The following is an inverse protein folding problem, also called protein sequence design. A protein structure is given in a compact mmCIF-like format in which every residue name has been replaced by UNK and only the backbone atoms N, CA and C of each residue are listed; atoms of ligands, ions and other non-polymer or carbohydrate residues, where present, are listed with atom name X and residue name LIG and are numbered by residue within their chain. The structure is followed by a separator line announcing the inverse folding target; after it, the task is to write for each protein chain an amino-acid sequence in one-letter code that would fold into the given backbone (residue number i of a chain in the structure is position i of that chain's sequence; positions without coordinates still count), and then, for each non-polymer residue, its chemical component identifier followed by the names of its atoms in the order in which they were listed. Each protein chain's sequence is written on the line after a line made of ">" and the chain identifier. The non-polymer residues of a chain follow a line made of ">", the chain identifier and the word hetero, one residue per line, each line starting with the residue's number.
data_IF_965939336025
#
_entry.id   IF_965939336025
#
_cell.length_a   1.000
_cell.length_b   1.000
_cell.length_c   1.000
_cell.angle_alpha   90.00
_cell.angle_beta   90.00
_cell.angle_gamma   90.00
#
_symmetry.space_group_name_H-M   'P 1'
#
loop_
_entity.id
_entity.type
_entity.pdbx_description
1 polymer ?
#
# COMPACT_ATOMS: atom_id res chain seq x y z
N UNK A 1 -9.37 63.74 -25.22
CA UNK A 1 -10.21 64.15 -23.68
C UNK A 1 -9.18 63.02 -22.87
N UNK A 2 -8.21 63.05 -22.52
CA UNK A 2 -7.77 63.63 -21.22
C UNK A 2 -7.69 62.03 -20.21
N UNK A 3 -6.98 61.94 -19.98
CA UNK A 3 -6.42 61.50 -18.85
C UNK A 3 -7.08 60.08 -17.81
N UNK A 4 -6.23 59.01 -17.03
CA UNK A 4 -5.18 59.28 -16.62
C UNK A 4 -4.64 57.91 -16.54
N UNK A 5 -3.16 57.82 -16.45
CA UNK A 5 -2.16 56.49 -15.79
C UNK A 5 -2.17 56.76 -14.27
N UNK A 6 -1.78 56.23 -13.64
CA UNK A 6 -0.82 55.56 -12.65
C UNK A 6 -1.71 54.45 -12.30
N UNK A 7 -0.73 53.54 -11.55
CA UNK A 7 0.74 53.16 -11.10
C UNK A 7 0.80 52.61 -9.94
N UNK A 8 0.47 50.95 -9.50
CA UNK A 8 1.01 50.82 -8.42
C UNK A 8 2.42 50.13 -8.56
N UNK A 9 3.62 50.96 -7.91
CA UNK A 9 5.04 50.27 -7.42
C UNK A 9 4.96 49.35 -6.32
N UNK A 10 5.38 48.79 -5.65
CA UNK A 10 6.67 47.54 -5.29
C UNK A 10 6.57 48.63 -3.58
N UNK A 11 6.66 47.84 -2.69
CA UNK A 11 6.94 47.84 -1.71
C UNK A 11 8.21 46.62 -0.93
N UNK A 12 8.92 46.71 -1.56
CA UNK A 12 9.99 45.73 -0.75
C UNK A 12 10.39 46.85 0.30
N UNK A 13 10.48 46.44 1.82
CA UNK A 13 10.70 47.13 2.95
C UNK A 13 12.04 45.91 3.68
N UNK A 14 13.01 46.79 3.51
CA UNK A 14 14.07 45.89 3.98
C UNK A 14 14.02 46.49 5.81
N UNK A 15 14.64 45.35 6.50
CA UNK A 15 14.67 46.01 7.95
C UNK A 15 16.32 45.46 8.27
N UNK A 16 17.41 46.27 8.28
CA UNK A 16 18.58 45.98 9.06
C UNK A 16 18.73 46.91 9.90
N UNK A 17 18.80 46.34 11.27
CA UNK A 17 19.53 47.25 12.03
C UNK A 17 20.45 46.25 12.92
N UNK A 18 21.66 46.62 13.02
CA UNK A 18 22.37 46.58 14.01
C UNK A 18 22.50 46.79 15.33
N UNK A 19 22.24 46.03 16.88
CA UNK A 19 22.83 46.49 17.91
C UNK A 19 23.85 45.87 18.46
N UNK A 20 24.80 46.29 18.55
CA UNK A 20 26.34 45.72 20.06
C UNK A 20 26.24 46.16 21.01
N UNK A 21 25.40 45.31 21.93
CA UNK A 21 25.92 45.45 23.24
C UNK A 21 26.76 44.16 23.75
N UNK A 22 27.69 43.83 23.97
CA UNK A 22 28.82 43.15 24.95
C UNK A 22 28.51 43.20 25.88
N UNK A 23 27.50 42.63 27.14
CA UNK A 23 28.24 42.52 28.56
C UNK A 23 27.85 40.71 28.95
N UNK A 24 28.78 40.29 29.21
CA UNK A 24 29.50 39.28 30.63
C UNK A 24 27.83 38.90 31.04
N UNK A 25 27.96 37.21 31.40
CA UNK A 25 27.31 36.33 32.06
C UNK A 25 26.34 35.76 32.00
N UNK A 26 26.81 34.19 32.09
CA UNK A 26 26.06 32.57 31.95
C UNK A 26 25.70 32.46 31.07
N UNK A 27 26.81 31.15 30.61
CA UNK A 27 25.70 30.60 29.63
C UNK A 27 24.73 29.59 30.10
N UNK A 28 23.96 29.63 30.03
CA UNK A 28 22.47 29.44 30.39
C UNK A 28 22.68 28.01 28.68
N UNK A 29 22.58 27.30 28.45
CA UNK A 29 23.11 26.00 27.61
C UNK A 29 21.20 26.06 27.49
N UNK A 30 20.43 26.74 27.38
CA UNK A 30 18.99 26.10 26.22
C UNK A 30 19.10 25.09 25.05
N UNK A 31 19.27 23.86 25.48
CA UNK A 31 18.97 22.92 24.88
C UNK A 31 17.38 23.12 23.94
N UNK A 32 17.42 23.97 23.13
CA UNK A 32 16.26 23.67 22.50
C UNK A 32 16.10 22.56 21.79
N UNK A 33 14.90 21.61 22.50
CA UNK A 33 14.98 20.91 22.18
C UNK A 33 13.69 21.00 21.04
N UNK A 34 14.49 21.06 19.57
CA UNK A 34 13.35 21.50 17.98
C UNK A 34 12.32 20.26 18.58
N UNK A 35 11.23 20.72 18.49
CA UNK A 35 9.77 19.89 18.86
C UNK A 35 9.56 19.83 17.12
N UNK A 36 9.71 18.66 16.32
CA UNK A 36 9.85 18.86 15.00
C UNK A 36 8.10 18.75 15.29
N UNK A 37 7.77 19.98 14.36
CA UNK A 37 6.17 20.33 13.88
C UNK A 37 5.55 19.34 13.08
N UNK A 38 4.79 18.56 13.76
CA UNK A 38 3.82 17.65 13.25
C UNK A 38 3.15 18.39 12.27
N UNK A 39 3.56 17.90 10.57
CA UNK A 39 2.53 18.84 9.63
C UNK A 39 1.45 17.93 9.54
N UNK A 40 0.13 17.79 10.33
CA UNK A 40 -1.18 16.96 9.63
C UNK A 40 -1.59 17.52 8.03
N UNK A 41 -1.67 16.21 7.95
CA UNK A 41 -2.40 16.12 6.39
C UNK A 41 -3.74 17.24 6.32
N UNK A 42 -4.71 17.55 5.39
CA UNK A 42 -5.72 18.44 5.10
C UNK A 42 -6.89 17.64 5.83
N UNK A 43 -7.61 17.83 6.57
CA UNK A 43 -8.98 17.09 7.10
C UNK A 43 -8.75 15.82 7.80
N UNK A 44 -7.45 16.24 8.92
CA UNK A 44 -7.40 15.72 10.12
C UNK A 44 -7.40 16.69 11.12
N UNK A 45 -8.51 16.19 11.94
CA UNK A 45 -9.01 16.62 13.31
C UNK A 45 -7.91 16.40 14.38
N UNK A 46 -6.90 17.31 14.72
CA UNK A 46 -5.84 17.07 15.57
C UNK A 46 -6.54 17.08 16.88
N UNK A 47 -5.00 15.86 17.47
CA UNK A 47 -5.23 16.22 18.95
C UNK A 47 -5.38 17.57 19.75
N UNK A 48 -6.29 17.43 20.48
CA UNK A 48 -6.63 18.66 21.77
C UNK A 48 -5.50 18.99 22.23
N UNK A 49 -4.87 18.19 22.84
CA UNK A 49 -3.30 17.69 24.05
C UNK A 49 -2.64 16.74 24.20
N UNK A 50 -1.95 16.58 23.37
CA UNK A 50 -0.98 15.90 23.21
C UNK A 50 0.16 15.24 24.39
N UNK A 51 0.19 16.00 25.51
CA UNK A 51 0.74 15.63 26.76
C UNK A 51 -0.35 14.81 27.49
N UNK A 52 -1.60 14.03 26.73
CA UNK A 52 -2.37 13.05 27.41
C UNK A 52 -1.55 12.14 26.68
N UNK A 53 -1.08 11.88 25.74
CA UNK A 53 -0.52 10.63 24.95
C UNK A 53 0.03 9.85 26.40
N UNK A 54 -0.14 8.17 26.03
CA UNK A 54 0.43 7.43 26.97
C UNK A 54 1.70 7.16 27.92
N UNK A 55 2.07 6.99 28.56
CA UNK A 55 3.63 6.54 28.91
C UNK A 55 4.37 5.33 28.07
N UNK A 56 3.08 4.08 27.58
CA UNK A 56 3.76 3.13 27.25
C UNK A 56 4.16 3.61 25.77
N UNK A 57 3.20 4.33 25.17
CA UNK A 57 3.41 5.27 23.41
C UNK A 57 4.84 6.18 23.47
N UNK A 58 4.76 6.92 24.35
CA UNK A 58 6.19 7.78 24.64
C UNK A 58 7.40 7.31 24.82
N UNK A 59 7.45 5.61 25.48
CA UNK A 59 8.92 5.30 25.67
C UNK A 59 9.39 4.65 24.09
N UNK A 60 8.07 4.15 23.25
CA UNK A 60 8.40 3.61 21.94
C UNK A 60 9.24 4.99 20.99
N UNK A 61 10.62 4.67 20.98
CA UNK A 61 10.89 6.07 20.10
C UNK A 61 11.42 5.48 18.61
N UNK A 62 11.13 3.96 18.61
CA UNK A 62 12.32 3.36 17.62
C UNK A 62 11.00 2.59 16.42
N UNK A 63 9.88 2.08 17.41
CA UNK A 63 8.99 1.40 16.44
C UNK A 63 7.38 2.35 16.96
N UNK A 64 6.45 1.52 15.47
CA UNK A 64 5.04 2.10 15.15
C UNK A 64 4.38 1.00 15.20
N UNK A 65 3.43 0.96 16.26
CA UNK A 65 2.14 -0.41 16.94
C UNK A 65 0.76 -0.03 15.88
N UNK A 66 0.28 -0.69 14.73
CA UNK A 66 -0.81 -0.55 14.70
C UNK A 66 -1.61 -1.47 14.68
N UNK A 67 -3.06 -1.46 15.30
CA UNK A 67 -3.96 -2.49 15.26
C UNK A 67 -4.56 -2.93 13.76
N UNK A 68 -4.85 -4.20 13.61
CA UNK A 68 -5.10 -4.97 13.06
C UNK A 68 -5.85 -6.03 13.56
N UNK A 69 -6.73 -6.67 12.98
CA UNK A 69 -8.03 -7.91 13.01
C UNK A 69 -6.90 -8.90 12.33
N UNK A 70 -7.11 -10.12 13.27
CA UNK A 70 -6.40 -11.76 12.51
C UNK A 70 -6.38 -11.68 11.28
N UNK A 71 -5.09 -11.60 10.58
CA UNK A 71 -5.33 -12.60 9.24
C UNK A 71 -5.17 -13.89 9.32
N UNK A 72 -4.73 -14.26 8.19
CA UNK A 72 -4.86 -16.09 8.15
C UNK A 72 -2.95 -16.05 7.44
N UNK A 73 -2.34 -15.49 7.45
CA UNK A 73 -0.81 -15.73 7.68
C UNK A 73 -0.95 -15.90 5.87
N UNK A 74 -1.29 -15.56 5.11
CA UNK A 74 -1.13 -15.72 3.73
C UNK A 74 -0.69 -14.25 3.04
N UNK A 75 0.66 -14.71 3.19
CA UNK A 75 1.62 -13.33 3.01
C UNK A 75 2.04 -13.04 1.37
N UNK A 76 1.19 -13.15 0.66
CA UNK A 76 1.55 -13.38 -0.63
C UNK A 76 0.71 -12.69 -1.65
N UNK A 77 1.06 -11.78 -2.41
CA UNK A 77 0.31 -10.12 -2.70
C UNK A 77 -1.11 -10.92 -3.60
N UNK A 78 -0.83 -12.10 -4.11
CA UNK A 78 -1.67 -12.95 -5.07
C UNK A 78 -2.30 -13.77 -4.56
N UNK A 79 -2.23 -14.56 -3.38
CA UNK A 79 -3.00 -15.25 -2.85
C UNK A 79 -3.69 -15.18 -1.42
N UNK A 80 -3.72 -14.23 -0.89
CA UNK A 80 -4.21 -13.76 0.21
C UNK A 80 -6.21 -13.56 0.10
N UNK A 81 -6.37 -14.04 0.98
CA UNK A 81 -8.08 -14.51 0.95
C UNK A 81 -8.94 -13.41 2.02
N UNK A 82 -8.42 -12.43 2.69
CA UNK A 82 -8.83 -11.39 3.47
C UNK A 82 -8.46 -10.41 3.22
N UNK A 83 -8.70 -8.75 3.81
CA UNK A 83 -8.14 -7.49 3.49
C UNK A 83 -7.08 -7.60 4.58
N UNK A 84 -6.81 -8.44 5.58
CA UNK A 84 -6.16 -8.28 6.93
C UNK A 84 -4.56 -8.61 6.28
N UNK A 85 -4.52 -10.09 5.54
CA UNK A 85 -3.46 -10.88 4.65
C UNK A 85 -2.91 -9.58 3.69
N UNK A 86 -4.27 -8.94 2.96
CA UNK A 86 -3.61 -7.62 2.02
C UNK A 86 -2.95 -6.57 2.78
N UNK A 87 -3.68 -6.45 4.15
CA UNK A 87 -2.64 -4.62 4.58
C UNK A 87 -1.19 -5.35 4.84
N UNK A 88 -0.45 -6.75 5.31
CA UNK A 88 0.14 -6.92 5.71
C UNK A 88 1.31 -6.96 4.28
N UNK A 89 0.52 -7.66 3.23
CA UNK A 89 1.53 -7.43 2.00
C UNK A 89 1.49 -6.31 1.72
N UNK A 90 0.92 -4.99 1.63
CA UNK A 90 1.24 -3.58 1.02
C UNK A 90 2.31 -3.00 2.05
N UNK A 91 2.36 -3.77 3.14
CA UNK A 91 3.69 -3.34 3.62
C UNK A 91 5.05 -3.89 3.16
N UNK A 92 5.16 -5.08 2.68
CA UNK A 92 6.05 -6.44 2.36
C UNK A 92 6.27 -5.82 1.03
N UNK A 93 5.41 -5.59 -0.09
CA UNK A 93 5.65 -4.93 -1.44
C UNK A 93 4.86 -3.93 -2.05
N UNK A 94 5.80 -3.56 -2.73
CA UNK A 94 5.34 -2.39 -3.41
C UNK A 94 4.89 -2.99 -5.42
N UNK A 95 4.13 -1.41 -5.56
CA UNK A 95 3.33 -2.12 -7.20
C UNK A 95 3.97 -1.60 -8.07
N UNK A 96 4.36 -2.04 -9.00
CA UNK A 96 4.83 -1.79 -10.53
C UNK A 96 4.42 -0.15 -11.12
N UNK A 97 3.03 -0.18 -11.15
CA UNK A 97 2.29 1.17 -11.02
C UNK A 97 1.28 0.99 -10.02
N UNK A 98 1.55 2.51 -9.10
CA UNK A 98 0.64 3.03 -8.27
C UNK A 98 -0.49 3.86 -8.13
N UNK A 99 -1.39 3.94 -7.04
CA UNK A 99 -2.60 5.15 -7.39
C UNK A 99 -2.12 6.16 -6.60
N UNK A 100 -2.41 7.10 -6.86
CA UNK A 100 -2.76 8.75 -6.19
C UNK A 100 -3.99 8.54 -5.26
N UNK A 101 -4.15 9.63 -4.34
CA UNK A 101 -5.14 9.74 -3.56
C UNK A 101 -6.40 10.31 -3.98
N UNK A 102 -5.95 10.48 -5.91
CA UNK A 102 -7.13 10.83 -6.52
C UNK A 102 -7.72 9.65 -7.03
N UNK A 103 -6.98 8.27 -7.44
CA UNK A 103 -7.39 7.32 -8.04
C UNK A 103 -7.04 7.17 -9.30
N UNK A 104 -5.84 8.09 -9.49
CA UNK A 104 -5.04 8.21 -11.11
C UNK A 104 -3.37 7.14 -10.59
N UNK A 105 -3.27 6.74 -12.03
CA UNK A 105 -1.92 5.91 -11.97
C UNK A 105 -1.08 6.70 -11.69
N UNK A 106 0.12 5.99 -11.10
CA UNK A 106 1.23 7.09 -10.82
C UNK A 106 2.81 6.05 -10.83
N UNK A 107 3.45 6.47 -11.26
CA UNK A 107 4.76 5.52 -10.93
C UNK A 107 5.32 5.06 -9.70
N UNK A 108 5.47 3.59 -9.51
CA UNK A 108 5.50 2.74 -8.53
C UNK A 108 7.06 2.67 -8.90
N UNK A 109 7.56 1.55 -8.76
CA UNK A 109 8.59 0.66 -9.49
C UNK A 109 8.92 0.56 -10.79
N UNK A 110 7.90 0.90 -11.87
CA UNK A 110 8.17 1.45 -13.33
C UNK A 110 8.50 3.42 -12.87
N UNK A 111 9.62 3.56 -13.75
CA UNK A 111 9.74 5.07 -13.69
C UNK A 111 9.00 5.69 -14.66
N UNK A 112 8.09 5.32 -15.23
CA UNK A 112 7.21 5.21 -16.91
C UNK A 112 7.15 4.30 -17.51
N UNK A 113 5.91 4.76 -18.33
CA UNK A 113 5.02 3.93 -19.45
C UNK A 113 4.46 4.37 -20.66
N UNK A 114 4.74 4.19 -21.85
CA UNK A 114 4.24 4.33 -22.90
C UNK A 114 3.26 3.48 -23.79
N UNK A 115 2.13 3.90 -24.09
CA UNK A 115 1.42 3.28 -24.82
C UNK A 115 1.45 3.25 -25.86
N UNK A 116 1.09 2.33 -26.76
CA UNK A 116 1.28 2.61 -29.08
C UNK A 116 -0.17 3.08 -29.23
N UNK A 117 -0.51 3.89 -30.20
CA UNK A 117 -1.61 4.39 -30.72
C UNK A 117 -2.84 3.90 -30.89
N UNK A 118 -2.84 2.67 -31.02
CA UNK A 118 -3.69 1.24 -31.14
C UNK A 118 -3.72 0.73 -29.47
N UNK A 119 -3.62 1.32 -28.60
CA UNK A 119 -3.61 0.92 -27.45
C UNK A 119 -3.37 -0.64 -26.79
N UNK A 120 -2.12 -1.32 -27.83
CA UNK A 120 -2.25 -2.58 -27.42
C UNK A 120 -0.37 -2.83 -26.80
N UNK A 121 0.11 -2.14 -27.31
CA UNK A 121 1.69 -2.48 -26.60
C UNK A 121 1.98 -1.21 -25.61
N UNK A 122 2.18 -1.82 -24.54
CA UNK A 122 2.22 -1.25 -23.43
C UNK A 122 3.94 -1.35 -23.13
N UNK A 123 4.81 -0.35 -23.20
CA UNK A 123 6.04 -0.34 -23.17
C UNK A 123 6.91 0.02 -21.35
N UNK A 124 6.76 -0.82 -20.38
CA UNK A 124 7.38 -0.33 -19.37
C UNK A 124 8.81 -0.15 -18.97
N UNK A 125 9.30 0.67 -18.10
CA UNK A 125 10.14 1.13 -17.70
C UNK A 125 10.43 1.24 -16.36
N UNK A 126 11.41 0.20 -16.21
CA UNK A 126 12.00 0.29 -14.61
C UNK A 126 12.66 1.35 -14.10
N UNK A 127 12.79 1.92 -12.71
CA UNK A 127 13.62 2.43 -11.97
C UNK A 127 15.04 2.11 -12.65
N UNK A 128 15.49 2.58 -12.31
CA UNK A 128 17.45 1.78 -12.13
C UNK A 128 17.53 1.12 -10.64
N UNK A 129 18.84 0.14 -10.45
CA UNK A 129 18.84 0.12 -9.39
C UNK A 129 17.76 -0.74 -8.09
N UNK A 130 16.53 -1.13 -8.69
CA UNK A 130 15.77 -1.63 -7.66
C UNK A 130 15.99 -3.05 -6.79
N UNK A 131 16.13 -3.36 -6.08
CA UNK A 131 16.30 -4.88 -5.67
C UNK A 131 14.97 -4.82 -4.22
N UNK A 132 15.28 -6.41 -3.96
CA UNK A 132 13.85 -7.04 -3.47
C UNK A 132 14.91 -6.62 -1.90
N UNK A 133 13.92 -6.84 -1.06
CA UNK A 133 14.20 -6.45 0.73
C UNK A 133 16.13 -7.29 1.49
N UNK A 134 16.59 -8.26 0.53
CA UNK A 134 17.49 -9.45 0.31
C UNK A 134 18.92 -8.22 -0.46
N UNK A 135 18.85 -7.79 -0.94
CA UNK A 135 19.47 -6.92 -2.07
C UNK A 135 19.46 -7.34 -3.33
N UNK A 136 18.96 -8.63 -3.49
CA UNK A 136 18.77 -9.03 -4.83
C UNK A 136 18.52 -8.51 -5.89
N UNK A 137 18.86 -8.50 -7.00
CA UNK A 137 18.15 -7.34 -8.62
C UNK A 137 16.77 -7.66 -8.26
N UNK A 138 15.70 -6.27 -8.58
CA UNK A 138 14.48 -6.55 -9.34
C UNK A 138 14.50 -6.06 -10.62
N UNK A 139 14.22 -6.49 -11.79
CA UNK A 139 14.34 -6.81 -13.24
C UNK A 139 13.07 -7.04 -13.61
N UNK A 140 12.74 -6.66 -15.43
CA UNK A 140 11.64 -6.88 -15.76
C UNK A 140 11.36 -8.74 -16.14
N UNK A 141 12.57 -9.22 -15.56
CA UNK A 141 12.04 -10.45 -15.48
C UNK A 141 11.19 -11.01 -14.30
N UNK A 142 11.05 -9.83 -13.34
CA UNK A 142 10.47 -10.67 -12.21
C UNK A 142 9.08 -9.95 -12.50
N UNK A 143 9.02 -9.11 -13.77
CA UNK A 143 7.55 -8.63 -13.21
C UNK A 143 7.14 -9.65 -14.32
N UNK A 144 7.53 -10.35 -15.70
CA UNK A 144 7.59 -11.19 -16.34
C UNK A 144 7.04 -12.27 -15.85
N UNK A 145 7.95 -12.87 -14.87
CA UNK A 145 7.03 -13.75 -13.67
C UNK A 145 6.05 -13.64 -13.60
N UNK A 146 5.87 -12.81 -12.63
CA UNK A 146 4.55 -12.67 -12.04
C UNK A 146 3.38 -12.52 -13.00
N UNK A 147 3.35 -11.87 -14.16
CA UNK A 147 2.07 -11.79 -14.94
C UNK A 147 1.93 -13.37 -15.33
N UNK A 148 3.41 -14.13 -15.35
CA UNK A 148 3.31 -15.70 -15.67
C UNK A 148 2.10 -16.07 -15.20
N UNK A 149 2.65 -15.98 -13.58
CA UNK A 149 2.22 -16.67 -12.57
C UNK A 149 0.79 -16.34 -12.39
N UNK A 150 0.47 -15.31 -12.86
CA UNK A 150 -1.14 -14.97 -12.35
C UNK A 150 -1.88 -15.79 -13.85
N UNK A 151 -1.51 -15.68 -15.13
CA UNK A 151 -1.81 -16.37 -15.86
C UNK A 151 -1.44 -17.84 -15.54
N UNK A 152 -1.24 -18.96 -14.71
CA UNK A 152 -0.78 -19.94 -14.32
C UNK A 152 -2.07 -20.69 -14.87
N UNK A 153 -2.17 -21.89 -15.08
CA UNK A 153 -3.54 -23.18 -15.70
C UNK A 153 -4.35 -23.32 -13.96
N UNK A 154 -3.35 -23.17 -12.95
CA UNK A 154 -3.73 -23.49 -11.46
C UNK A 154 -3.70 -22.43 -10.37
N UNK A 155 -4.03 -20.98 -11.17
CA UNK A 155 -4.13 -19.70 -10.35
C UNK A 155 -5.63 -19.32 -9.93
N UNK A 156 -5.64 -19.64 -8.61
CA UNK A 156 -7.08 -19.63 -8.22
C UNK A 156 -7.40 -18.09 -7.32
N UNK A 157 -6.31 -16.99 -7.49
CA UNK A 157 -6.67 -15.99 -6.77
C UNK A 157 -7.27 -14.70 -7.27
N UNK A 158 -7.71 -14.09 -6.49
CA UNK A 158 -8.76 -13.37 -6.49
C UNK A 158 -8.03 -11.97 -8.02
N UNK A 159 -7.19 -11.81 -8.15
CA UNK A 159 -6.78 -11.18 -9.43
C UNK A 159 -6.54 -11.86 -10.89
N UNK A 160 -7.75 -11.10 -11.03
CA UNK A 160 -8.00 -11.42 -12.84
C UNK A 160 -7.18 -10.90 -13.92
N UNK A 161 -6.20 -11.37 -13.81
CA UNK A 161 -5.65 -10.97 -14.93
C UNK A 161 -5.88 -10.86 -16.29
N UNK A 162 -6.83 -12.44 -16.47
CA UNK A 162 -7.34 -12.27 -18.05
C UNK A 162 -8.00 -11.05 -18.80
N UNK A 163 -8.26 -10.24 -17.54
CA UNK A 163 -9.39 -9.08 -18.47
C UNK A 163 -7.98 -7.95 -19.13
N UNK A 164 -6.63 -8.25 -18.67
CA UNK A 164 -6.06 -7.31 -19.28
C UNK A 164 -5.42 -8.04 -20.82
N UNK A 165 -5.84 -9.25 -21.65
CA UNK A 165 -6.25 -9.76 -22.90
C UNK A 165 -4.76 -9.84 -23.09
N UNK A 166 -3.58 -9.67 -22.37
CA UNK A 166 -2.23 -10.12 -22.90
C UNK A 166 -2.22 -11.58 -24.05
N UNK A 167 -1.05 -10.88 -25.27
CA UNK A 167 -1.53 -12.18 -26.34
C UNK A 167 -0.80 -13.02 -25.64
N UNK A 168 -1.48 -14.68 -26.01
CA UNK A 168 -0.85 -15.69 -25.42
C UNK A 168 -1.46 -16.15 -24.17
N UNK A 169 -1.91 -14.85 -23.59
CA UNK A 169 -2.28 -15.12 -21.93
C UNK A 169 -3.70 -16.46 -21.90
N UNK A 170 -4.60 -16.29 -22.62
CA UNK A 170 -5.63 -17.08 -23.00
C UNK A 170 -5.45 -18.62 -23.20
N UNK A 171 -3.78 -19.04 -23.97
CA UNK A 171 -3.83 -20.03 -24.81
C UNK A 171 -3.01 -20.74 -23.08
N UNK A 172 -1.58 -19.73 -22.77
CA UNK A 172 -1.07 -20.49 -22.05
C UNK A 172 -1.68 -21.08 -20.46
N UNK A 173 -3.07 -19.92 -19.95
CA UNK A 173 -4.03 -20.61 -18.97
C UNK A 173 -4.78 -21.73 -19.36
N UNK A 174 -5.00 -21.95 -20.31
CA UNK A 174 -5.69 -23.14 -20.86
C UNK A 174 -4.86 -24.03 -20.85
N UNK A 175 -3.55 -24.29 -20.60
CA UNK A 175 -2.34 -24.93 -20.96
C UNK A 175 -2.06 -25.34 -22.47
N UNK A 176 -2.60 -24.59 -23.54
CA UNK A 176 -2.28 -24.70 -24.80
C UNK A 176 -1.02 -24.30 -25.29
N UNK A 177 -0.22 -24.01 -24.75
CA UNK A 177 1.06 -22.87 -24.87
C UNK A 177 1.92 -22.65 -23.38
N UNK A 178 3.58 -22.87 -24.13
CA UNK A 178 4.45 -23.14 -22.95
C UNK A 178 5.01 -21.87 -22.51
N UNK A 179 4.19 -20.83 -23.05
CA UNK A 179 4.60 -19.51 -23.04
C UNK A 179 3.83 -18.67 -23.28
N UNK A 180 3.71 -17.12 -22.40
CA UNK A 180 3.16 -15.78 -22.51
C UNK A 180 3.67 -15.08 -23.67
N UNK A 181 2.98 -15.23 -24.72
CA UNK A 181 4.00 -14.83 -26.70
C UNK A 181 3.72 -13.00 -26.38
N UNK A 182 2.51 -12.40 -25.37
CA UNK A 182 2.79 -10.79 -25.28
C UNK A 182 3.29 -10.26 -24.20
N UNK A 183 4.32 -11.23 -23.64
CA UNK A 183 5.15 -10.89 -22.53
C UNK A 183 6.97 -10.86 -22.96
N UNK A 184 7.93 -9.42 -23.26
CA UNK A 184 8.55 -9.19 -24.34
C UNK A 184 9.54 -8.83 -22.81
N UNK A 185 10.52 -9.33 -22.31
CA UNK A 185 12.07 -8.70 -21.75
C UNK A 185 12.79 -8.12 -23.13
N UNK A 186 13.00 -6.78 -23.15
CA UNK A 186 13.74 -6.16 -24.28
C UNK A 186 14.85 -6.25 -23.54
N UNK A 187 15.33 -5.45 -22.17
CA UNK A 187 16.63 -5.74 -21.30
C UNK A 187 15.93 -5.61 -19.88
N UNK A 188 17.27 -5.75 -18.72
CA UNK A 188 16.72 -5.68 -17.76
C UNK A 188 15.87 -5.09 -16.92
N UNK A 189 15.46 -3.70 -17.89
CA UNK A 189 14.45 -2.28 -16.83
C UNK A 189 13.65 -2.29 -17.96
N UNK A 190 13.51 -3.06 -19.27
CA UNK A 190 12.16 -2.93 -19.53
C UNK A 190 11.64 -3.58 -20.35
N UNK A 191 10.14 -4.05 -19.75
CA UNK A 191 9.09 -5.02 -20.16
C UNK A 191 8.07 -4.25 -21.35
N UNK A 192 7.99 -5.10 -22.50
CA UNK A 192 6.91 -4.82 -23.26
C UNK A 192 5.49 -5.99 -23.02
N UNK A 193 4.72 -5.24 -23.45
CA UNK A 193 3.32 -6.62 -22.68
C UNK A 193 1.92 -6.11 -23.96
N UNK A 194 2.12 -6.56 -24.62
CA UNK A 194 1.13 -7.00 -26.25
C UNK A 194 -0.22 -7.54 -25.66
N UNK A 195 -1.39 -6.79 -25.85
CA UNK A 195 -2.40 -7.09 -26.13
C UNK A 195 -3.18 -7.56 -27.04
N UNK A 196 -4.18 -8.25 -26.65
CA UNK A 196 -5.06 -8.59 -28.23
C UNK A 196 -6.14 -7.45 -28.48
N UNK A 197 -6.74 -6.80 -27.72
CA UNK A 197 -7.18 -5.86 -27.37
C UNK A 197 -7.02 -4.88 -26.54
N UNK A 198 -7.24 -3.72 -27.10
CA UNK A 198 -7.34 -2.55 -26.15
C UNK A 198 -7.66 -2.27 -25.44
N UNK A 199 -7.37 -2.02 -23.41
CA UNK A 199 -8.27 -1.97 -22.53
C UNK A 199 -7.87 -0.91 -21.33
N UNK A 200 -9.18 -0.16 -21.20
CA UNK A 200 -9.00 1.07 -19.94
C UNK A 200 -8.68 0.31 -18.50
N UNK A 201 -8.61 -0.69 -18.50
CA UNK A 201 -7.65 -1.28 -17.14
C UNK A 201 -6.65 -2.18 -17.09
N UNK A 202 -6.12 -1.87 -18.47
CA UNK A 202 -4.66 -2.88 -18.24
C UNK A 202 -3.31 -2.57 -17.70
N UNK A 203 -3.15 -1.53 -17.59
CA UNK A 203 -2.41 -0.76 -16.93
C UNK A 203 -2.16 -1.44 -15.08
N UNK A 204 -3.70 -1.24 -14.88
CA UNK A 204 -4.04 -1.27 -13.41
C UNK A 204 -4.06 -2.59 -13.47
N UNK A 205 -4.00 -2.99 -14.28
CA UNK A 205 -3.94 -4.93 -13.97
C UNK A 205 -2.72 -5.44 -14.03
N UNK A 206 -1.54 -4.86 -15.00
CA UNK A 206 -0.27 -5.30 -15.15
C UNK A 206 0.54 -4.67 -14.14
N UNK A 207 -0.21 -3.89 -13.66
CA UNK A 207 0.94 -2.81 -12.05
C UNK A 207 0.66 -3.23 -11.10
N UNK A 208 0.24 -4.33 -11.08
CA UNK A 208 0.34 -4.83 -9.42
C UNK A 208 1.49 -4.93 -8.55
N UNK A 209 1.75 -5.75 -7.67
CA UNK A 209 3.08 -5.95 -6.95
C UNK A 209 3.52 -7.14 -7.73
N UNK A 210 5.18 -7.25 -7.15
CA UNK A 210 6.62 -7.82 -7.89
C UNK A 210 6.63 -9.08 -7.18
N UNK A 211 6.61 -10.10 -7.53
CA UNK A 211 7.58 -11.29 -7.29
C UNK A 211 8.80 -11.23 -7.72
N UNK A 212 9.50 -11.83 -6.69
CA UNK A 212 10.96 -12.51 -7.04
C UNK A 212 11.06 -13.86 -8.14
N UNK A 213 11.16 -13.46 -9.02
CA UNK A 213 11.33 -14.84 -9.81
C UNK A 213 12.79 -15.89 -9.02
N UNK A 214 13.45 -15.01 -8.31
CA UNK A 214 14.38 -16.02 -7.98
C UNK A 214 14.05 -16.50 -6.95
N UNK A 215 13.19 -15.99 -6.15
CA UNK A 215 12.83 -16.34 -4.64
C UNK A 215 11.63 -17.49 -5.34
N UNK A 216 10.46 -16.70 -5.79
CA UNK A 216 9.38 -17.30 -6.18
C UNK A 216 9.18 -18.77 -7.22
N UNK A 217 9.92 -18.59 -8.17
CA UNK A 217 10.25 -18.73 -9.33
C UNK A 217 11.15 -20.46 -9.34
N UNK A 218 11.75 -20.24 -8.31
CA UNK A 218 13.19 -21.17 -7.94
C UNK A 218 12.48 -22.70 -8.00
N UNK A 219 11.13 -23.27 -7.65
CA UNK A 219 10.46 -24.22 -7.54
C UNK A 219 9.15 -24.40 -8.40
N UNK A 220 8.54 -22.95 -9.33
CA UNK A 220 7.66 -22.74 -10.13
C UNK A 220 7.32 -23.95 -10.91
N UNK A 221 6.21 -24.49 -11.25
CA UNK A 221 6.37 -25.36 -12.68
C UNK A 221 4.62 -24.73 -12.96
N UNK A 222 4.92 -24.94 -14.24
CA UNK A 222 3.20 -24.59 -14.81
C UNK A 222 1.96 -25.45 -14.23
N UNK A 223 0.99 -24.96 -14.24
CA UNK A 223 0.08 -25.95 -13.33
C UNK A 223 -0.01 -26.28 -11.81
N UNK A 224 1.02 -25.73 -11.53
CA UNK A 224 1.45 -26.56 -9.97
C UNK A 224 1.89 -25.14 -9.40
N UNK A 225 1.21 -24.53 -8.34
CA UNK A 225 1.65 -23.67 -7.46
C UNK A 225 2.39 -23.95 -5.88
N UNK A 226 2.16 -25.22 -5.64
CA UNK A 226 2.42 -25.65 -4.17
C UNK A 226 3.80 -25.00 -3.91
N UNK A 227 4.51 -25.07 -5.12
CA UNK A 227 5.94 -24.25 -4.30
C UNK A 227 5.39 -22.96 -3.62
N UNK A 228 4.59 -22.02 -4.59
CA UNK A 228 4.89 -20.60 -3.99
C UNK A 228 3.81 -20.42 -2.87
N UNK A 229 2.71 -21.35 -3.26
CA UNK A 229 1.82 -21.39 -1.38
C UNK A 229 2.52 -21.70 -0.40
N UNK A 230 3.97 -22.80 -0.20
CA UNK A 230 4.51 -23.20 0.56
C UNK A 230 5.76 -22.11 1.26
N UNK A 231 5.31 -21.15 0.08
CA UNK A 231 6.21 -19.54 0.99
C UNK A 231 5.20 -18.25 1.62
N UNK A 232 3.90 -18.69 1.47
CA UNK A 232 3.11 -17.83 2.39
C UNK A 232 3.42 -17.35 3.42
N UNK A 233 3.85 -18.04 4.44
CA UNK A 233 4.72 -17.29 5.98
C UNK A 233 6.08 -16.99 5.60
N UNK A 234 7.05 -17.05 4.45
CA UNK A 234 7.93 -16.51 4.38
C UNK A 234 7.99 -15.39 3.21
N UNK A 235 7.13 -14.57 2.95
CA UNK A 235 7.25 -13.40 1.87
C UNK A 235 8.70 -12.86 1.58
N UNK A 236 9.07 -12.63 0.03
CA UNK A 236 10.07 -12.21 0.12
C UNK A 236 9.41 -10.99 -0.85
N UNK A 237 9.57 -9.61 -0.42
CA UNK A 237 9.25 -8.40 -1.29
C UNK A 237 10.14 -7.09 -1.02
N UNK A 238 9.53 -6.17 -1.80
CA UNK A 238 10.29 -4.86 -2.28
C UNK A 238 10.15 -3.65 -1.65
N UNK A 239 9.26 -3.59 -0.84
CA UNK A 239 8.03 -2.65 0.06
C UNK A 239 9.14 -2.07 0.96
N UNK A 240 8.28 -1.59 2.03
CA UNK A 240 9.26 -0.47 2.92
C UNK A 240 9.56 -1.10 4.19
N UNK A 241 9.20 -2.09 4.65
CA UNK A 241 8.98 -2.94 5.57
C UNK A 241 9.60 -4.37 4.75
N UNK A 242 10.40 -5.00 5.80
CA UNK A 242 10.53 -6.24 5.69
C UNK A 242 10.10 -7.10 6.68
N UNK A 243 9.45 -8.26 6.21
CA UNK A 243 8.44 -9.84 7.41
C UNK A 243 9.51 -10.11 7.83
N UNK A 244 9.46 -10.00 9.50
CA UNK A 244 10.32 -10.64 10.85
C UNK A 244 9.49 -12.23 10.84
N UNK A 245 8.52 -11.60 11.10
CA UNK A 245 8.11 -12.25 12.47
C UNK A 245 5.88 -12.52 12.34
N UNK A 246 5.53 -13.50 12.19
CA UNK A 246 4.22 -13.38 12.96
C UNK A 246 3.94 -14.53 13.90
N UNK A 247 3.25 -13.94 14.85
CA UNK A 247 2.77 -14.77 16.01
C UNK A 247 1.24 -14.87 16.51
N UNK A 248 0.45 -15.77 15.53
CA UNK A 248 -1.05 -15.86 15.52
C UNK A 248 -1.87 -15.45 16.56
N UNK A 249 -2.42 -14.82 16.47
CA UNK A 249 -3.25 -14.17 17.96
C UNK A 249 -2.84 -13.13 18.68
N UNK A 250 -1.51 -12.41 18.34
CA UNK A 250 -1.20 -11.41 19.06
C UNK A 250 -0.63 -10.89 18.02
N UNK A 251 0.50 -10.86 17.22
CA UNK A 251 1.39 -9.85 16.17
C UNK A 251 2.12 -9.96 15.22
N UNK A 252 2.39 -9.11 14.13
CA UNK A 252 3.13 -9.56 12.97
C UNK A 252 4.07 -7.99 13.09
N UNK A 253 5.31 -8.75 13.21
CA UNK A 253 6.52 -7.49 13.00
C UNK A 253 7.42 -7.58 11.81
N UNK A 254 8.20 -6.01 11.64
CA UNK A 254 8.73 -6.15 10.51
C UNK A 254 9.97 -5.20 10.82
N UNK A 255 10.81 -5.32 10.40
CA UNK A 255 11.93 -3.92 10.53
C UNK A 255 11.84 -3.12 9.32
N UNK A 256 12.06 -2.36 9.12
CA UNK A 256 12.63 -1.51 7.77
C UNK A 256 13.85 -1.88 6.75
N UNK A 257 12.98 -1.67 5.65
CA UNK A 257 13.88 -2.17 4.76
C UNK A 257 14.87 -1.05 3.99
N UNK A 258 16.20 -1.58 4.48
CA UNK A 258 17.42 -0.43 4.11
C UNK A 258 17.30 -0.37 2.68
N UNK A 259 17.01 -1.68 1.59
CA UNK A 259 17.07 -1.39 0.38
C UNK A 259 15.62 -0.73 -0.47
N UNK A 260 14.31 -0.24 0.33
CA UNK A 260 13.40 0.64 -0.26
C UNK A 260 13.73 1.52 -1.09
N UNK A 261 13.29 1.48 -2.54
CA UNK A 261 13.66 2.27 -3.27
C UNK A 261 13.37 4.04 -3.30
N UNK A 262 12.48 3.93 -2.35
CA UNK A 262 12.10 5.04 -2.11
C UNK A 262 13.15 5.75 -0.83
N UNK A 263 13.92 4.92 -0.29
CA UNK A 263 14.92 5.74 0.97
C UNK A 263 14.02 4.67 2.05
N UNK A 264 15.29 4.11 2.89
CA UNK A 264 15.17 3.57 4.46
C UNK A 264 14.21 4.47 4.95
N UNK A 265 12.93 3.65 5.30
CA UNK A 265 11.78 4.28 6.12
C UNK A 265 12.65 4.43 7.30
N UNK A 266 11.80 5.93 8.20
CA UNK A 266 12.64 6.80 9.47
C UNK A 266 12.57 5.84 10.61
N UNK A 267 10.96 5.10 10.58
CA UNK A 267 10.90 4.07 11.77
C UNK A 267 11.84 2.84 11.36
N UNK A 268 12.50 2.58 12.50
CA UNK A 268 13.15 1.28 12.43
C UNK A 268 12.61 -0.51 12.17
N UNK A 269 10.91 0.17 13.17
CA UNK A 269 10.33 -1.16 13.82
C UNK A 269 9.14 -0.89 13.28
N UNK A 270 8.14 -1.70 12.47
CA UNK A 270 6.49 -1.69 12.37
C UNK A 270 5.91 -2.77 13.02
N UNK A 271 4.93 -2.51 14.13
CA UNK A 271 4.15 -3.90 14.48
C UNK A 271 2.69 -3.54 13.79
N UNK A 272 2.13 -4.81 13.20
CA UNK A 272 0.80 -4.97 13.69
C UNK A 272 0.32 -5.58 14.51
N UNK A 273 -0.34 -4.91 15.59
CA UNK A 273 -0.76 -5.84 17.03
C UNK A 273 -2.19 -6.24 16.47
N UNK A 274 -3.09 -7.59 16.94
CA UNK A 274 -3.81 -8.37 16.82
C UNK A 274 -4.78 -7.70 17.58
N UNK A 275 -5.90 -6.99 16.70
CA UNK A 275 -6.99 -6.36 17.89
C UNK A 275 -8.24 -6.98 17.11
N UNK A 276 -9.45 -6.52 17.89
CA UNK A 276 -10.76 -6.70 17.50
C UNK A 276 -12.03 -5.76 17.64
N UNK A 277 -12.79 -5.25 17.75
CA UNK A 277 -14.18 -4.03 17.97
C UNK A 277 -13.91 -3.84 19.03
N UNK A 278 -13.86 -5.27 20.46
CA UNK A 278 -14.05 -5.16 21.80
C UNK A 278 -12.80 -4.67 22.13
N UNK A 279 -11.88 -4.89 21.96
CA UNK A 279 -10.50 -4.55 22.77
C UNK A 279 -9.63 -3.45 21.74
N UNK A 280 -9.72 -2.85 20.27
CA UNK A 280 -9.03 -1.59 20.12
C UNK A 280 -9.36 -0.77 21.20
N UNK A 281 -10.10 -0.14 20.78
CA UNK A 281 -10.25 1.11 21.91
C UNK A 281 -9.26 1.59 23.13
N UNK A 282 -9.45 0.39 23.80
CA UNK A 282 -8.43 -0.07 25.16
C UNK A 282 -7.09 0.01 24.92
N UNK A 283 -6.65 -0.28 23.91
CA UNK A 283 -5.14 -0.53 23.19
C UNK A 283 -4.77 0.80 23.24
N UNK A 284 -5.90 1.46 22.20
CA UNK A 284 -4.93 2.44 21.67
C UNK A 284 -5.12 3.41 22.55
N UNK A 285 -5.69 3.56 23.56
CA UNK A 285 -6.45 4.48 25.07
C UNK A 285 -5.31 3.97 25.79
N UNK A 286 -5.04 2.79 25.79
CA UNK A 286 -3.63 2.59 27.17
C UNK A 286 -1.92 2.56 26.87
N UNK A 287 -2.18 3.55 24.85
CA UNK A 287 -0.41 3.63 24.05
C UNK A 287 -0.64 2.47 23.48
N UNK A 288 -1.26 0.80 23.69
CA UNK A 288 -0.53 -0.37 23.26
C UNK A 288 -0.51 -0.12 21.22
N UNK A 289 -1.45 0.67 20.86
CA UNK A 289 -1.26 0.91 19.35
C UNK A 289 -1.22 2.50 19.32
N UNK A 290 -0.31 2.91 18.30
CA UNK A 290 -0.07 4.26 18.23
C UNK A 290 -1.38 4.57 16.43
N UNK A 291 -1.57 3.18 16.40
CA UNK A 291 -2.64 3.95 15.47
C UNK A 291 -3.62 2.56 15.10
N UNK A 292 -5.14 2.98 14.88
CA UNK A 292 -5.72 1.99 14.79
C UNK A 292 -7.09 2.59 13.72
N UNK A 293 -7.86 1.49 13.03
CA UNK A 293 -9.48 1.84 12.59
C UNK A 293 -10.51 1.19 12.92
N UNK A 294 -11.19 2.51 13.82
CA UNK A 294 -12.41 2.98 14.08
C UNK A 294 -13.82 2.97 13.28
N UNK A 295 -14.41 2.41 13.84
CA UNK A 295 -16.23 3.13 12.84
C UNK A 295 -16.20 4.17 13.20
N UNK A 296 -17.00 4.51 12.20
CA UNK A 296 -17.13 6.60 11.79
C UNK A 296 -18.55 6.45 12.69
N UNK A 297 -19.32 5.58 13.86
CA UNK A 297 -20.31 6.23 13.91
C UNK A 297 -20.00 7.67 15.30
N UNK A 298 -20.89 8.19 15.48
CA UNK A 298 -20.65 9.34 15.68
C UNK A 298 -20.14 9.44 17.61
N UNK A 299 -20.74 8.00 18.11
CA UNK A 299 -20.51 8.14 19.65
C UNK A 299 -18.81 7.29 19.61
N UNK A 300 -18.42 6.57 18.81
CA UNK A 300 -17.19 6.14 18.30
C UNK A 300 -15.79 7.76 18.53
N UNK A 301 -16.34 8.90 17.51
CA UNK A 301 -15.79 9.80 16.87
C UNK A 301 -15.46 10.51 18.50
N UNK A 302 -16.98 10.43 19.26
CA UNK A 302 -16.20 11.60 20.30
C UNK A 302 -15.51 10.82 21.61
N UNK A 303 -15.94 9.69 21.52
CA UNK A 303 -14.93 8.64 22.63
C UNK A 303 -13.45 9.30 22.46
N UNK A 304 -12.83 8.87 21.18
CA UNK A 304 -11.77 9.36 20.43
C UNK A 304 -11.48 11.26 20.90
N UNK A 305 -12.19 12.02 20.51
CA UNK A 305 -12.30 12.98 20.64
C UNK A 305 -11.92 13.09 22.26
N UNK A 306 -12.31 13.11 23.29
CA UNK A 306 -12.46 12.70 24.42
C UNK A 306 -10.99 12.33 24.98
N UNK A 307 -9.99 11.28 24.36
CA UNK A 307 -8.95 11.12 24.44
C UNK A 307 -7.87 12.28 24.77
N UNK A 308 -8.42 13.67 24.09
CA UNK A 308 -7.50 14.60 24.04
C UNK A 308 -6.21 14.07 22.99
N UNK A 309 -5.33 13.16 23.00
CA UNK A 309 -4.35 13.08 22.46
C UNK A 309 -4.50 12.33 21.10
N UNK A 310 -5.58 11.83 20.36
CA UNK A 310 -5.64 11.47 19.21
C UNK A 310 -5.68 12.38 17.96
N UNK A 311 -5.06 11.82 16.99
CA UNK A 311 -5.55 12.91 15.94
C UNK A 311 -6.64 11.95 14.89
N UNK A 312 -7.49 12.52 14.85
CA UNK A 312 -8.38 11.77 13.93
C UNK A 312 -8.50 12.00 12.43
N UNK A 313 -8.80 11.00 11.35
CA UNK A 313 -8.57 10.84 10.57
C UNK A 313 -9.81 10.85 9.93
N UNK A 314 -10.94 11.26 9.27
CA UNK A 314 -12.38 10.54 8.58
C UNK A 314 -12.10 10.67 7.59
N UNK A 315 -12.26 9.48 6.58
CA UNK A 315 -11.99 9.27 5.17
C UNK A 315 -13.29 8.29 4.46
N UNK A 316 -13.65 8.73 3.29
CA UNK A 316 -14.50 8.22 2.13
C UNK A 316 -13.86 6.81 2.07
N UNK A 317 -14.70 5.72 1.88
CA UNK A 317 -14.42 4.65 1.44
C UNK A 317 -15.44 4.72 0.27
N UNK A 318 -14.67 3.76 -0.61
CA UNK A 318 -15.65 3.35 -1.88
C UNK A 318 -16.24 1.88 -2.04
N UNK A 319 -15.93 1.60 -0.48
CA UNK A 319 -16.42 0.32 0.13
C UNK A 319 -17.99 0.14 0.03
N UNK A 320 -18.32 -0.95 -0.45
CA UNK A 320 -19.63 -0.91 0.04
C UNK A 320 -20.23 -2.54 0.91
N UNK A 321 -21.24 -3.04 1.30
CA UNK A 321 -21.39 -4.18 2.20
C UNK A 321 -22.35 -4.73 1.12
N UNK A 322 -22.50 -5.81 0.72
CA UNK A 322 -23.21 -6.81 0.02
C UNK A 322 -23.43 -8.07 0.85
N UNK A 323 -24.66 -8.78 0.23
CA UNK A 323 -25.18 -9.92 0.37
C UNK A 323 -24.62 -11.16 -0.58
N UNK A 324 -23.78 -11.72 -0.67
CA UNK A 324 -23.76 -12.34 -2.24
C UNK A 324 -24.86 -13.71 -1.45
N UNK A 325 -25.48 -13.99 -2.84
CA UNK A 325 -26.25 -15.81 -2.81
C UNK A 325 -25.45 -16.55 -3.73
N UNK A 326 -25.18 -17.47 -2.97
CA UNK A 326 -24.76 -18.53 -3.79
C UNK A 326 -26.17 -19.32 -5.03
N UNK A 327 -26.09 -18.99 -5.80
CA UNK A 327 -26.96 -19.14 -6.87
C UNK A 327 -27.14 -20.66 -7.62
N UNK A 328 -26.05 -21.37 -6.76
CA UNK A 328 -25.93 -22.85 -7.19
C UNK A 328 -26.59 -23.65 -6.45
N UNK A 329 -27.55 -23.27 -5.36
CA UNK A 329 -28.27 -23.67 -4.93
C UNK A 329 -29.77 -23.50 -5.17
N UNK A 330 -30.64 -24.92 -5.26
CA UNK A 330 -32.04 -24.66 -5.92
C UNK A 330 -33.09 -23.68 -5.42
N UNK A 331 -32.70 -23.23 -4.23
CA UNK A 331 -33.84 -22.29 -3.10
C UNK A 331 -33.31 -21.00 -3.79
N UNK A 332 -31.80 -20.81 -4.59
CA UNK A 332 -31.68 -19.60 -4.53
C UNK A 332 -31.50 -19.15 -6.03
N UNK A 333 -31.49 -20.79 -6.76
CA UNK A 333 -32.04 -20.05 -8.29
C UNK A 333 -32.63 -18.93 -9.14
N UNK A 334 -34.14 -19.10 -8.15
CA UNK A 334 -35.03 -18.23 -8.27
C UNK A 334 -34.56 -16.77 -8.46
N UNK A 335 -34.96 -15.81 -9.47
CA UNK A 335 -34.49 -14.21 -9.38
C UNK A 335 -35.39 -13.66 -7.97
N UNK A 336 -36.47 -14.14 -8.17
CA UNK A 336 -37.97 -13.45 -7.56
C UNK A 336 -37.37 -13.76 -5.52
N UNK A 337 -36.81 -15.00 -5.25
CA UNK A 337 -36.02 -15.06 -4.08
C UNK A 337 -35.43 -14.20 -4.09
N UNK A 338 -34.20 -14.36 -4.59
CA UNK A 338 -33.25 -13.10 -4.14
C UNK A 338 -33.59 -11.92 -4.00
N UNK A 339 -34.33 -11.59 -4.68
CA UNK A 339 -35.32 -10.21 -4.74
C UNK A 339 -35.76 -9.83 -3.86
N UNK A 340 -36.41 -10.80 -3.24
CA UNK A 340 -37.23 -10.92 -1.89
C UNK A 340 -36.23 -10.50 -0.28
N UNK A 341 -35.09 -11.02 -0.54
CA UNK A 341 -34.08 -10.82 0.36
C UNK A 341 -33.60 -9.45 0.79
N UNK A 342 -33.57 -8.88 -0.52
CA UNK A 342 -33.18 -6.88 -0.07
C UNK A 342 -34.46 -6.27 0.21
N UNK A 343 -35.52 -6.58 0.74
CA UNK A 343 -36.32 -6.29 1.45
C UNK A 343 -36.35 -6.58 3.29
N UNK A 344 -35.79 -7.36 3.65
CA UNK A 344 -35.21 -7.47 4.76
C UNK A 344 -33.80 -7.09 5.15
N UNK A 345 -33.11 -6.51 4.73
CA UNK A 345 -31.63 -6.15 4.63
C UNK A 345 -31.37 -4.51 4.66
#
# INVERSE_FOLDING_TARGET
>A
MSRLKQGLKTRQTRFALALKVALLGGVVAFSSVAHAEVILKEGITPASDASQIPASAKLRTDTVVAGISEPQGIFNPYFFVNGWDENVTNVIFSRLIDWDSQGKLVPGLAESWTVSPDNKVYTIKLRPGLTFSDGSPLTAEDVAFTLTVLLDPSYDGDTDITLANIAGGADYKAGKADSVSGLKVIDPLTLQVTTTQPGATTLAKIGGPVLSKAWYGKGYQRGNLDYLRSLHGKPLGNGPYVYDKYIPGQEIRFHANSHFYRGTPPTPRFIYRVTNPSTNFQLFQTGETDYDAFTSRPDDIEQLKMLGFANINLYGSSDYSQVEFNVHRPALQDKRVRQDRKSVV
#
